data_IF_424411071178
#
_entry.id   IF_424411071178
#
_cell.length_a   1.000
_cell.length_b   1.000
_cell.length_c   1.000
_cell.angle_alpha   90.00
_cell.angle_beta   90.00
_cell.angle_gamma   90.00
#
_symmetry.space_group_name_H-M   'P 1'
#
loop_
_entity.id
_entity.type
_entity.pdbx_description
1 polymer ?
#
# COMPACT_ATOMS: atom_id res chain seq x y z
N UNK A 1 -3.85 -9.12 11.23
CA UNK A 1 -4.34 -7.75 10.31
C UNK A 1 -4.11 -7.93 8.91
N UNK A 2 -5.57 -8.54 7.89
CA UNK A 2 -5.00 -8.84 6.70
C UNK A 2 -5.40 -7.07 5.85
N UNK A 3 -4.32 -6.95 5.25
CA UNK A 3 -4.48 -5.69 4.28
C UNK A 3 -5.05 -5.93 2.89
N UNK A 4 -4.71 -7.40 2.14
CA UNK A 4 -4.59 -7.71 1.21
C UNK A 4 -5.22 -9.36 1.29
N UNK A 5 -6.11 -9.53 0.49
CA UNK A 5 -5.85 -11.30 -0.26
C UNK A 5 -4.84 -11.69 -0.51
N UNK A 6 -3.80 -11.09 -1.42
CA UNK A 6 -2.35 -10.62 -2.14
C UNK A 6 -1.60 -11.46 -0.83
N UNK A 7 -0.59 -12.31 -0.58
CA UNK A 7 0.61 -12.27 0.53
C UNK A 7 1.49 -11.58 -0.02
N UNK A 8 1.95 -10.79 -1.40
CA UNK A 8 3.02 -10.19 -1.43
C UNK A 8 2.99 -8.66 -1.39
N UNK A 9 1.41 -7.80 -1.45
CA UNK A 9 0.70 -6.72 -1.26
C UNK A 9 0.56 -6.55 0.68
N UNK A 10 0.44 -7.45 0.91
CA UNK A 10 0.29 -7.84 2.82
C UNK A 10 1.57 -7.02 3.10
N UNK A 11 2.61 -7.92 2.79
CA UNK A 11 3.81 -7.91 2.82
C UNK A 11 4.25 -6.66 2.95
N UNK A 12 4.51 -5.61 1.75
CA UNK A 12 4.90 -4.95 1.10
C UNK A 12 3.92 -4.13 1.96
N UNK A 13 3.24 -3.78 2.40
CA UNK A 13 2.07 -2.89 3.39
C UNK A 13 3.20 -2.40 4.66
N UNK A 14 3.00 -4.25 5.30
CA UNK A 14 4.11 -4.04 6.19
C UNK A 14 5.21 -3.46 6.93
N UNK A 15 6.04 -3.61 5.55
CA UNK A 15 7.76 -2.95 5.03
C UNK A 15 6.93 -1.34 5.24
N UNK A 16 6.11 -1.11 4.74
CA UNK A 16 5.67 0.57 5.12
C UNK A 16 5.25 1.20 6.15
N UNK A 17 4.57 0.17 6.49
CA UNK A 17 4.09 0.55 8.01
C UNK A 17 5.60 0.85 8.80
N UNK A 18 6.39 -0.36 8.85
CA UNK A 18 7.51 -0.03 9.21
C UNK A 18 8.69 1.19 9.48
N UNK A 19 8.45 2.09 8.33
CA UNK A 19 9.08 2.77 7.71
C UNK A 19 8.47 4.60 8.22
N UNK A 20 7.15 4.38 9.56
CA UNK A 20 6.18 5.34 9.83
C UNK A 20 4.97 5.64 8.93
N UNK A 21 4.42 4.47 7.52
CA UNK A 21 3.51 5.12 7.26
C UNK A 21 2.36 4.24 7.75
N UNK A 22 0.85 5.31 8.29
CA UNK A 22 0.08 4.61 8.43
C UNK A 22 -1.27 3.85 7.39
N UNK A 23 -1.37 2.69 7.83
CA UNK A 23 -2.68 2.24 7.11
C UNK A 23 -3.68 2.64 7.63
N UNK A 24 -5.08 2.50 6.73
CA UNK A 24 -6.52 3.41 6.93
C UNK A 24 -6.98 1.88 6.31
N UNK A 25 -7.97 1.02 7.20
CA UNK A 25 -8.90 -0.10 6.69
C UNK A 25 -10.15 0.86 6.21
N UNK A 26 -10.56 0.87 4.54
CA UNK A 26 -11.66 1.45 4.31
C UNK A 26 -12.71 0.08 3.66
N UNK A 27 -13.79 0.31 3.25
CA UNK A 27 -14.90 -0.53 3.25
C UNK A 27 -14.53 -2.00 2.11
N UNK A 28 -14.58 -0.94 1.02
CA UNK A 28 -13.64 -2.06 -0.11
C UNK A 28 -12.14 -2.37 -0.54
N UNK A 29 -11.41 -1.08 -0.06
CA UNK A 29 -9.80 -0.76 -0.04
C UNK A 29 -9.14 -0.31 1.15
N UNK A 30 -7.98 -0.85 1.22
CA UNK A 30 -7.33 0.13 2.17
C UNK A 30 -6.85 1.05 1.54
N UNK A 31 -6.30 1.83 2.29
CA UNK A 31 -5.26 3.28 2.07
C UNK A 31 -4.25 3.11 2.72
N UNK A 32 -3.27 3.27 2.33
CA UNK A 32 -1.60 2.90 3.21
C UNK A 32 -1.82 4.59 2.86
N UNK A 33 -1.51 5.43 4.26
CA UNK A 33 -0.87 7.26 3.92
C UNK A 33 0.55 7.11 4.39
N UNK A 34 1.22 7.85 4.06
CA UNK A 34 2.53 8.65 3.99
C UNK A 34 2.36 9.32 5.09
N UNK A 35 3.68 9.83 5.58
CA UNK A 35 3.84 10.63 6.59
C UNK A 35 4.18 12.35 6.50
N UNK A 36 3.80 12.24 5.06
CA UNK A 36 3.82 13.54 4.77
C UNK A 36 2.44 13.71 3.41
N UNK A 37 1.61 12.85 4.16
CA UNK A 37 -0.11 13.32 3.93
C UNK A 37 -0.64 12.33 2.62
N UNK A 38 0.60 12.04 1.60
CA UNK A 38 0.20 11.57 0.06
C UNK A 38 -0.49 10.15 0.64
N UNK A 39 -1.36 9.47 0.30
CA UNK A 39 -2.25 8.30 0.37
C UNK A 39 -2.02 7.30 -0.53
N UNK A 40 -1.85 5.86 -0.59
CA UNK A 40 -1.81 5.11 -1.68
C UNK A 40 -3.09 4.06 -1.52
N UNK A 41 -3.90 3.52 -2.47
CA UNK A 41 -5.16 2.93 -2.68
C UNK A 41 -4.98 1.41 -2.21
N UNK A 42 -4.93 0.30 -1.50
CA UNK A 42 -3.97 -1.10 -1.25
C UNK A 42 -5.53 -1.67 -1.44
N UNK A 43 -5.04 -2.78 -2.68
CA UNK A 43 -6.16 -3.29 -3.36
C UNK A 43 -6.66 -4.59 -1.98
N UNK A 44 -8.26 -4.60 -2.09
CA UNK A 44 -7.98 -5.88 -1.27
C UNK A 44 -8.02 -7.68 -2.05
N UNK A 45 -8.54 -7.55 -3.20
CA UNK A 45 -8.44 -8.40 -4.06
C UNK A 45 -8.58 -7.69 -5.65
N UNK A 46 -7.17 -8.23 -5.80
CA UNK A 46 -6.36 -7.65 -7.02
C UNK A 46 -6.65 -9.01 -8.15
N UNK A 47 -7.62 -9.12 -9.06
CA UNK A 47 -7.57 -9.82 -9.93
C UNK A 47 -6.36 -9.61 -11.43
N UNK A 48 -5.68 -8.81 -11.10
CA UNK A 48 -4.00 -8.15 -11.98
C UNK A 48 -3.53 -8.98 -11.14
N UNK A 49 -2.94 -9.56 -11.83
CA UNK A 49 -1.07 -10.73 -11.86
C UNK A 49 -0.31 -9.18 -10.82
N UNK A 50 -0.26 -8.62 -11.79
CA UNK A 50 0.60 -6.91 -12.00
C UNK A 50 0.42 -6.10 -10.22
N UNK A 51 -0.92 -6.87 -9.83
CA UNK A 51 -1.38 -5.11 -8.88
C UNK A 51 0.07 -5.02 -8.09
N UNK A 52 0.61 -6.47 -7.33
CA UNK A 52 1.77 -6.21 -6.75
C UNK A 52 2.92 -5.20 -7.30
N UNK A 53 3.11 -5.91 -8.36
CA UNK A 53 4.14 -4.29 -8.82
C UNK A 53 3.78 -3.28 -9.14
N UNK A 54 2.64 -2.75 -10.13
CA UNK A 54 2.08 -1.63 -9.91
C UNK A 54 2.28 -0.89 -8.35
N UNK A 55 1.59 -1.42 -7.28
CA UNK A 55 1.33 -0.89 -6.21
C UNK A 55 3.06 -0.47 -5.72
N UNK A 56 3.50 -1.66 -5.46
CA UNK A 56 5.48 -1.61 -5.71
C UNK A 56 6.13 -0.01 -5.95
N UNK A 57 5.30 -0.49 -7.09
CA UNK A 57 6.06 0.92 -8.15
C UNK A 57 5.39 2.59 -7.98
N UNK A 58 4.47 2.23 -7.32
CA UNK A 58 4.09 3.65 -7.15
C UNK A 58 4.44 3.89 -5.95
N UNK A 59 4.66 2.84 -5.01
CA UNK A 59 5.09 3.34 -3.28
C UNK A 59 6.29 3.92 -3.10
N UNK A 60 7.20 3.28 -3.78
CA UNK A 60 8.47 3.87 -4.32
C UNK A 60 8.52 4.81 -5.17
N UNK A 61 7.14 5.37 -5.69
CA UNK A 61 7.55 6.56 -6.24
C UNK A 61 6.99 7.59 -5.23
N UNK A 62 5.96 7.66 -4.44
CA UNK A 62 5.62 8.21 -3.44
C UNK A 62 6.75 8.37 -2.06
N UNK A 63 8.14 7.29 -2.40
CA UNK A 63 8.50 7.62 -1.43
C UNK A 63 9.92 8.85 -1.73
N UNK A 64 10.30 8.36 -2.89
CA UNK A 64 11.27 9.17 -3.53
C UNK A 64 10.64 10.76 -3.92
N UNK A 65 9.37 10.99 -3.82
CA UNK A 65 9.63 12.06 -3.80
C UNK A 65 8.33 12.69 -2.90
N UNK A 66 9.21 12.76 -1.55
CA UNK A 66 8.16 13.11 -0.38
C UNK A 66 8.05 14.79 -1.32
N UNK A 67 6.53 14.90 -1.14
CA UNK A 67 6.36 17.24 -0.99
C UNK A 67 7.27 17.66 -0.17
#
# INVERSE_FOLDING_TARGET
MKYSKEPGISALVKQFIGKGWQFQKGRKHGKLIAPWGRAAVIPATPSDRRAYLNLRSQLRRMEASPC
#
